data_IF_879433056166
#
_entry.id   IF_879433056166
#
_cell.length_a   1.000
_cell.length_b   1.000
_cell.length_c   1.000
_cell.angle_alpha   90.00
_cell.angle_beta   90.00
_cell.angle_gamma   90.00
#
_symmetry.space_group_name_H-M   'P 1'
#
loop_
_entity.id
_entity.type
_entity.pdbx_description
1 polymer ?
#
# COMPACT_ATOMS: atom_id res chain seq x y z
N UNK A 1 54.73 -16.21 -5.95
CA UNK A 1 53.51 -17.49 -5.64
C UNK A 1 53.31 -17.53 -4.39
N UNK A 2 51.87 -16.50 -3.83
CA UNK A 2 51.27 -16.82 -2.68
C UNK A 2 50.13 -16.82 -3.23
N UNK A 3 49.54 -18.23 -2.79
CA UNK A 3 48.22 -18.64 -3.00
C UNK A 3 47.49 -17.69 -1.93
N UNK A 4 46.44 -16.75 -2.35
CA UNK A 4 45.14 -16.01 -1.80
C UNK A 4 44.15 -17.09 -1.45
N UNK A 5 44.00 -17.47 -0.15
CA UNK A 5 43.32 -18.13 0.55
C UNK A 5 41.70 -17.11 -0.03
N UNK A 6 41.48 -18.28 -0.75
CA UNK A 6 40.03 -17.48 -0.84
C UNK A 6 38.83 -17.52 0.91
N UNK A 7 38.11 -16.51 0.60
CA UNK A 7 37.36 -16.36 1.81
C UNK A 7 36.16 -18.00 1.88
N UNK A 8 36.18 -18.60 3.31
CA UNK A 8 35.06 -19.48 3.19
C UNK A 8 33.64 -19.14 3.15
N UNK A 9 33.43 -20.05 1.56
CA UNK A 9 31.76 -19.36 1.73
C UNK A 9 31.13 -19.89 3.19
N UNK A 10 30.06 -19.27 3.48
CA UNK A 10 29.52 -19.39 4.33
C UNK A 10 27.79 -19.69 3.79
N UNK A 11 27.25 -20.83 3.71
CA UNK A 11 26.00 -20.88 3.38
C UNK A 11 25.06 -19.54 3.55
N UNK A 12 24.57 -19.71 2.31
CA UNK A 12 23.57 -19.73 1.02
C UNK A 12 23.07 -19.41 -0.26
N UNK A 13 23.48 -19.87 -1.17
CA UNK A 13 22.51 -19.15 -2.19
C UNK A 13 22.08 -20.37 -3.23
N UNK A 14 21.55 -21.43 -2.70
CA UNK A 14 20.64 -22.32 -3.49
C UNK A 14 19.07 -22.16 -4.00
N UNK A 15 19.32 -22.45 -5.35
CA UNK A 15 17.84 -22.73 -5.94
C UNK A 15 17.71 -24.60 -5.68
N UNK A 16 18.48 -25.50 -5.51
CA UNK A 16 18.86 -26.59 -5.18
C UNK A 16 18.46 -26.95 -3.39
N UNK A 17 17.13 -27.49 -3.79
CA UNK A 17 17.04 -29.16 -3.77
C UNK A 17 17.77 -29.68 -2.77
N UNK A 18 18.41 -29.37 -1.89
CA UNK A 18 17.10 -29.24 -0.79
C UNK A 18 16.35 -27.69 -0.71
N UNK A 19 15.13 -28.25 -1.52
CA UNK A 19 13.96 -27.31 -1.83
C UNK A 19 13.77 -26.23 -0.41
N UNK A 20 13.58 -24.71 -0.79
CA UNK A 20 13.52 -23.95 0.35
C UNK A 20 11.63 -24.41 0.69
N UNK A 21 11.56 -24.52 1.94
CA UNK A 21 10.29 -25.11 2.73
C UNK A 21 8.89 -24.25 1.60
N UNK A 22 8.30 -25.10 0.99
CA UNK A 22 7.02 -24.14 0.70
C UNK A 22 5.60 -24.73 1.05
N UNK A 23 4.73 -24.85 1.86
CA UNK A 23 3.75 -25.30 1.81
C UNK A 23 2.53 -25.53 1.85
N UNK A 24 2.72 -24.53 0.52
CA UNK A 24 1.56 -24.31 -0.44
C UNK A 24 1.20 -25.44 -1.39
N UNK A 25 0.20 -26.04 -1.94
CA UNK A 25 0.41 -26.93 -2.97
C UNK A 25 -0.12 -26.13 -3.93
N UNK A 26 -0.81 -24.60 -4.00
CA UNK A 26 -0.88 -23.88 -5.46
C UNK A 26 -0.75 -22.72 -4.36
N UNK A 27 -0.31 -21.86 -5.11
CA UNK A 27 -0.03 -20.52 -4.97
C UNK A 27 0.06 -19.57 -6.26
N UNK A 28 -0.93 -18.83 -6.39
CA UNK A 28 -1.29 -17.89 -7.87
C UNK A 28 -1.68 -16.63 -7.84
N UNK A 29 -1.28 -15.73 -8.27
CA UNK A 29 -1.77 -14.15 -8.81
C UNK A 29 -1.48 -13.01 -9.75
N UNK A 30 -1.91 -12.32 -9.61
CA UNK A 30 -2.08 -11.60 -11.37
C UNK A 30 -2.04 -10.30 -10.11
N UNK A 31 -1.35 -9.11 -11.09
CA UNK A 31 -0.83 -8.10 -10.45
C UNK A 31 -1.19 -7.38 -12.18
N UNK A 32 -2.32 -6.63 -12.11
CA UNK A 32 -2.62 -6.42 -13.79
C UNK A 32 -1.57 -5.16 -14.27
N UNK A 33 -1.33 -4.34 -13.63
CA UNK A 33 -0.29 -3.25 -14.03
C UNK A 33 1.15 -3.56 -14.46
N UNK A 34 0.87 -5.09 -14.09
CA UNK A 34 2.42 -5.89 -14.30
C UNK A 34 3.43 -5.37 -13.58
N UNK A 35 5.46 -5.90 -14.10
CA UNK A 35 6.39 -5.38 -13.63
C UNK A 35 6.90 -4.73 -14.19
N UNK A 36 6.72 -4.27 -15.68
CA UNK A 36 7.13 -3.54 -16.63
C UNK A 36 7.14 -1.76 -15.69
N UNK A 37 7.91 -0.88 -15.64
CA UNK A 37 7.46 0.22 -15.77
C UNK A 37 8.66 1.45 -16.43
N UNK A 38 8.39 1.57 -17.39
CA UNK A 38 9.17 2.00 -18.33
C UNK A 38 8.59 3.13 -19.62
N UNK A 39 9.20 4.47 -20.26
CA UNK A 39 8.53 4.60 -20.84
C UNK A 39 9.07 4.85 -22.38
N UNK A 40 8.90 4.79 -23.54
CA UNK A 40 7.66 4.25 -23.56
C UNK A 40 7.51 2.72 -23.12
N UNK A 41 6.17 2.86 -23.02
CA UNK A 41 5.88 1.40 -22.56
C UNK A 41 5.84 0.36 -23.48
N UNK A 42 6.86 -1.11 -23.18
CA UNK A 42 7.69 -2.06 -23.37
C UNK A 42 6.14 -2.74 -24.04
N UNK A 43 6.21 -3.65 -25.13
CA UNK A 43 5.20 -4.76 -25.65
C UNK A 43 4.40 -5.77 -24.30
N UNK A 44 5.87 -5.98 -23.87
CA UNK A 44 4.90 -6.64 -22.12
C UNK A 44 4.52 -6.15 -21.40
N UNK A 45 4.19 -4.72 -21.78
CA UNK A 45 3.91 -3.73 -20.23
C UNK A 45 1.97 -4.80 -19.27
N UNK A 46 1.35 -5.10 -20.72
CA UNK A 46 0.11 -5.51 -20.64
C UNK A 46 0.05 -6.79 -20.29
N UNK A 47 0.88 -7.82 -20.11
CA UNK A 47 0.85 -9.61 -20.53
C UNK A 47 0.01 -9.61 -19.12
N UNK A 48 0.08 -9.46 -17.58
CA UNK A 48 -0.45 -9.58 -16.68
C UNK A 48 -2.09 -8.87 -17.03
N UNK A 49 -2.03 -7.79 -17.45
CA UNK A 49 -3.54 -7.13 -17.65
C UNK A 49 -4.51 -8.09 -18.42
N UNK A 50 -4.02 -8.83 -19.78
CA UNK A 50 -4.15 -9.74 -20.68
C UNK A 50 -4.96 -10.61 -19.79
N UNK A 51 -4.09 -11.23 -18.76
CA UNK A 51 -4.35 -12.88 -18.06
C UNK A 51 -5.49 -12.26 -16.94
N UNK A 52 -5.78 -11.12 -16.43
CA UNK A 52 -6.85 -10.77 -15.71
C UNK A 52 -7.92 -10.40 -16.82
N UNK A 53 -8.00 -10.16 -17.71
CA UNK A 53 -9.13 -9.63 -18.77
C UNK A 53 -9.76 -11.09 -19.14
N UNK A 54 -8.88 -12.32 -19.44
CA UNK A 54 -8.79 -13.57 -19.60
C UNK A 54 -10.11 -14.39 -18.89
N UNK A 55 -10.39 -13.43 -17.31
CA UNK A 55 -10.95 -14.20 -16.64
C UNK A 55 -12.79 -13.29 -16.66
N UNK A 56 -12.56 -12.61 -17.26
CA UNK A 56 -14.16 -11.54 -17.44
C UNK A 56 -15.01 -12.32 -18.39
N UNK A 57 -14.41 -12.88 -19.79
CA UNK A 57 -15.82 -14.37 -19.92
C UNK A 57 -16.06 -15.48 -18.92
N UNK A 58 -15.20 -15.61 -18.49
CA UNK A 58 -15.84 -16.57 -17.81
C UNK A 58 -16.61 -16.22 -16.58
N UNK A 59 -16.41 -15.44 -16.02
CA UNK A 59 -17.45 -14.43 -14.56
C UNK A 59 -17.45 -15.65 -13.28
N UNK A 60 -18.32 -16.56 -12.90
CA UNK A 60 -18.58 -16.89 -11.93
C UNK A 60 -18.61 -18.39 -12.49
N UNK A 61 -18.13 -19.22 -13.64
CA UNK A 61 -17.49 -20.15 -13.92
C UNK A 61 -16.31 -20.80 -14.05
N UNK A 62 -15.66 -20.27 -13.34
CA UNK A 62 -14.00 -20.73 -12.93
C UNK A 62 -13.74 -21.30 -12.36
N UNK A 63 -12.92 -22.45 -13.58
CA UNK A 63 -12.98 -23.93 -12.74
C UNK A 63 -10.97 -24.10 -12.62
N UNK A 64 -10.24 -24.94 -11.89
CA UNK A 64 -9.17 -25.69 -11.17
C UNK A 64 -8.51 -25.29 -12.58
N UNK A 65 -8.95 -25.22 -13.57
CA UNK A 65 -7.99 -25.68 -14.85
C UNK A 65 -7.96 -23.95 -15.53
N UNK A 66 -8.48 -22.93 -15.13
CA UNK A 66 -8.75 -21.89 -15.26
C UNK A 66 -7.41 -20.91 -14.47
N UNK A 67 -7.14 -21.46 -13.67
CA UNK A 67 -6.08 -21.02 -12.53
C UNK A 67 -5.00 -20.99 -13.19
N UNK A 68 -4.40 -22.02 -13.43
CA UNK A 68 -2.70 -21.84 -14.37
C UNK A 68 -2.63 -20.83 -16.10
N UNK A 69 -3.96 -20.82 -16.12
CA UNK A 69 -4.12 -20.29 -17.30
C UNK A 69 -4.24 -18.91 -17.72
N UNK A 70 -5.01 -18.31 -16.36
CA UNK A 70 -5.30 -16.73 -16.54
C UNK A 70 -4.17 -16.34 -14.93
N UNK A 71 -4.10 -16.94 -13.93
CA UNK A 71 -3.03 -16.39 -13.18
C UNK A 71 -1.38 -16.98 -13.36
N UNK A 72 -0.59 -16.23 -12.80
CA UNK A 72 0.87 -16.93 -13.25
C UNK A 72 1.15 -17.49 -11.61
N UNK A 73 2.51 -18.05 -11.81
CA UNK A 73 2.65 -18.79 -10.52
C UNK A 73 3.10 -18.09 -9.06
N UNK A 74 2.50 -17.87 -7.86
CA UNK A 74 3.51 -17.25 -7.22
C UNK A 74 4.18 -18.68 -5.62
N UNK A 75 4.64 -19.21 -6.42
CA UNK A 75 5.40 -20.29 -5.85
C UNK A 75 6.99 -19.79 -4.90
N UNK A 76 7.45 -19.81 -3.79
CA UNK A 76 8.73 -19.21 -3.78
C UNK A 76 9.71 -19.73 -4.65
N UNK A 77 10.27 -18.52 -5.19
CA UNK A 77 11.40 -18.92 -6.23
C UNK A 77 10.81 -18.81 -7.47
N UNK A 78 11.66 -19.09 -8.59
CA UNK A 78 11.16 -19.10 -10.08
C UNK A 78 10.16 -19.72 -10.67
N UNK A 79 10.11 -21.06 -10.08
CA UNK A 79 9.32 -22.32 -10.35
C UNK A 79 9.16 -22.20 -11.39
N UNK A 80 7.76 -22.35 -11.95
CA UNK A 80 6.88 -22.34 -13.04
C UNK A 80 7.19 -21.42 -14.21
N UNK A 81 7.43 -19.98 -13.73
CA UNK A 81 7.28 -18.65 -14.16
C UNK A 81 8.79 -18.91 -15.12
N UNK A 82 9.79 -19.48 -14.99
CA UNK A 82 11.07 -19.42 -15.78
C UNK A 82 10.73 -19.85 -17.50
N UNK A 83 11.71 -19.53 -18.48
CA UNK A 83 12.98 -19.39 -17.65
C UNK A 83 13.20 -17.85 -17.05
N UNK A 84 14.16 -17.42 -16.41
CA UNK A 84 14.75 -16.76 -15.52
C UNK A 84 16.05 -16.18 -16.17
N UNK A 85 16.38 -14.35 -16.15
CA UNK A 85 17.31 -13.59 -16.39
C UNK A 85 18.67 -13.06 -15.27
N UNK A 86 19.20 -13.84 -15.04
CA UNK A 86 19.94 -13.19 -14.07
C UNK A 86 20.17 -11.39 -14.52
N UNK A 87 20.32 -10.61 -13.39
CA UNK A 87 20.73 -9.26 -14.07
C UNK A 87 21.79 -9.04 -14.05
N UNK A 88 22.69 -8.43 -14.57
CA UNK A 88 24.35 -8.32 -14.74
C UNK A 88 24.76 -7.52 -13.53
N UNK A 89 24.19 -6.49 -12.94
CA UNK A 89 24.85 -5.47 -12.15
C UNK A 89 23.72 -5.47 -10.95
N UNK A 90 24.28 -5.93 -10.20
CA UNK A 90 23.14 -6.03 -8.82
C UNK A 90 24.24 -5.38 -7.19
N UNK A 91 23.61 -4.80 -6.51
CA UNK A 91 24.33 -4.60 -4.89
C UNK A 91 25.05 -5.77 -4.55
N UNK A 92 26.13 -5.30 -3.72
CA UNK A 92 27.38 -6.46 -3.40
C UNK A 92 26.25 -7.41 -2.36
N UNK A 93 26.55 -8.50 -2.38
CA UNK A 93 26.11 -9.75 -1.47
C UNK A 93 24.13 -9.98 -2.07
N UNK A 94 23.75 -9.40 -3.02
CA UNK A 94 22.95 -9.38 -3.59
C UNK A 94 22.35 -10.18 -5.16
N UNK A 95 21.82 -11.19 -5.89
CA UNK A 95 21.55 -11.50 -6.83
C UNK A 95 19.66 -11.48 -7.12
N UNK A 96 19.93 -10.81 -8.62
CA UNK A 96 18.58 -10.96 -8.81
C UNK A 96 18.42 -11.74 -10.24
N UNK A 97 17.16 -12.40 -10.13
CA UNK A 97 16.70 -13.13 -11.42
C UNK A 97 15.13 -12.63 -11.37
N UNK A 98 15.09 -12.24 -13.03
CA UNK A 98 13.73 -11.84 -13.38
C UNK A 98 13.09 -12.65 -14.09
N UNK A 99 11.82 -13.48 -13.77
CA UNK A 99 11.14 -14.31 -14.42
C UNK A 99 10.24 -14.16 -15.63
N UNK A 100 9.42 -14.60 -16.81
CA UNK A 100 9.12 -14.38 -18.08
C UNK A 100 8.31 -13.08 -17.55
N UNK A 101 7.64 -12.85 -16.62
CA UNK A 101 6.75 -11.80 -16.24
C UNK A 101 7.46 -10.65 -15.59
N UNK A 102 8.73 -10.46 -16.06
CA UNK A 102 10.09 -9.80 -15.28
C UNK A 102 9.70 -9.45 -13.52
N UNK A 103 9.30 -10.28 -12.55
CA UNK A 103 9.40 -10.35 -11.70
C UNK A 103 10.50 -10.35 -11.15
N UNK A 104 11.19 -9.40 -9.94
CA UNK A 104 12.32 -9.80 -9.47
C UNK A 104 12.39 -10.88 -8.71
N UNK A 105 12.90 -11.71 -8.27
CA UNK A 105 13.24 -12.84 -7.82
C UNK A 105 15.02 -12.56 -6.71
N UNK A 106 14.34 -11.93 -5.78
CA UNK A 106 15.64 -11.36 -4.86
C UNK A 106 16.23 -12.43 -3.71
N UNK A 107 17.40 -12.68 -4.17
CA UNK A 107 18.47 -13.59 -3.11
C UNK A 107 19.38 -12.48 -2.24
N UNK A 108 19.73 -12.63 -1.23
CA UNK A 108 20.60 -11.91 -0.55
C UNK A 108 21.10 -12.64 0.39
N UNK A 109 22.45 -12.34 0.85
CA UNK A 109 23.50 -12.70 1.87
C UNK A 109 22.54 -12.18 3.40
N UNK A 110 22.28 -10.99 3.60
CA UNK A 110 20.99 -10.43 4.90
C UNK A 110 20.30 -10.12 4.25
N UNK A 111 19.02 -9.94 5.26
CA UNK A 111 18.33 -8.74 5.15
C UNK A 111 18.60 -7.41 5.05
N UNK A 112 19.76 -6.94 5.64
CA UNK A 112 20.17 -5.51 5.22
C UNK A 112 20.59 -5.81 3.29
N UNK A 113 20.92 -6.45 2.96
CA UNK A 113 21.43 -6.11 1.98
C UNK A 113 19.82 -6.54 1.23
N UNK A 114 18.73 -7.33 1.37
CA UNK A 114 17.67 -7.48 0.80
C UNK A 114 16.52 -6.49 0.51
N UNK A 115 17.07 -5.83 1.65
CA UNK A 115 15.75 -4.37 1.99
C UNK A 115 17.01 -3.09 1.19
N UNK A 116 18.17 -3.29 0.77
CA UNK A 116 18.87 -2.26 -0.20
C UNK A 116 18.57 -2.98 -1.44
N UNK A 117 18.68 -4.01 -1.66
CA UNK A 117 17.96 -4.40 -3.18
C UNK A 117 16.92 -4.36 -3.83
N UNK A 118 15.82 -4.43 -2.88
CA UNK A 118 14.58 -3.71 -2.93
C UNK A 118 14.30 -2.59 -2.90
N UNK A 119 15.19 -1.36 -1.92
CA UNK A 119 14.80 -0.28 -3.08
C UNK A 119 15.85 0.40 -4.36
N UNK A 120 17.13 -0.64 -4.36
CA UNK A 120 17.43 -1.03 -6.05
C UNK A 120 16.78 -0.96 -7.01
N UNK A 121 15.61 -2.09 -7.18
CA UNK A 121 14.86 -2.64 -7.88
C UNK A 121 13.70 -1.61 -7.95
N UNK A 122 13.44 -1.40 -6.76
CA UNK A 122 12.26 -0.23 -6.87
C UNK A 122 12.50 0.95 -7.51
N UNK A 123 13.72 1.60 -7.64
CA UNK A 123 13.95 2.53 -8.45
C UNK A 123 14.06 2.51 -10.06
N UNK A 124 14.91 0.94 -10.21
CA UNK A 124 14.57 0.18 -11.53
C UNK A 124 13.10 0.59 -12.40
N UNK A 125 12.70 -0.21 -11.23
CA UNK A 125 11.18 -0.45 -12.08
C UNK A 125 10.05 0.65 -12.09
N UNK A 126 10.17 1.74 -10.65
CA UNK A 126 8.97 2.57 -10.30
C UNK A 126 9.57 4.16 -10.33
N UNK A 127 10.85 4.08 -10.97
CA UNK A 127 11.58 5.31 -10.68
C UNK A 127 10.70 6.43 -11.28
N UNK A 128 10.34 5.98 -12.51
CA UNK A 128 9.77 7.24 -12.96
C UNK A 128 8.03 7.82 -12.72
N UNK A 129 7.36 6.74 -12.20
CA UNK A 129 6.34 7.32 -11.29
C UNK A 129 6.92 7.55 -9.82
N UNK A 130 7.82 7.09 -9.52
CA UNK A 130 8.18 7.49 -8.27
C UNK A 130 8.66 9.64 -8.17
N UNK A 131 9.91 9.61 -8.94
CA UNK A 131 10.21 10.71 -9.16
C UNK A 131 9.12 11.60 -9.67
N UNK A 132 8.03 11.19 -10.73
CA UNK A 132 6.57 12.44 -10.55
C UNK A 132 5.91 12.64 -9.56
N UNK A 133 5.54 11.50 -8.61
CA UNK A 133 5.29 11.93 -7.24
C UNK A 133 5.96 12.52 -5.93
N UNK A 134 7.23 12.36 -6.53
CA UNK A 134 8.16 12.22 -5.26
C UNK A 134 8.14 13.69 -4.41
N UNK A 135 7.82 15.10 -5.38
CA UNK A 135 7.99 16.52 -4.15
C UNK A 135 6.43 16.55 -4.03
N UNK A 136 5.70 16.18 -5.07
CA UNK A 136 3.89 16.45 -4.86
C UNK A 136 3.14 15.79 -3.53
N UNK A 137 4.10 14.35 -3.52
CA UNK A 137 3.79 13.82 -1.82
C UNK A 137 4.05 14.90 -1.00
N UNK A 138 4.66 15.45 -0.42
CA UNK A 138 4.88 16.47 0.72
C UNK A 138 3.92 17.22 0.82
N UNK A 139 2.93 17.53 -0.29
CA UNK A 139 1.42 18.23 -0.09
C UNK A 139 0.81 17.43 0.67
N UNK A 140 0.67 15.40 0.92
CA UNK A 140 -0.12 15.26 1.29
C UNK A 140 0.31 14.74 2.68
N UNK A 141 1.58 14.84 2.95
CA UNK A 141 2.32 15.07 4.25
C UNK A 141 2.04 16.15 4.89
N UNK A 142 2.18 17.25 4.76
CA UNK A 142 1.41 18.48 5.36
C UNK A 142 0.40 18.99 5.33
N UNK A 143 -0.87 18.27 4.89
CA UNK A 143 -2.15 18.33 4.71
C UNK A 143 -2.16 19.61 3.91
N UNK A 144 -1.67 20.56 3.16
CA UNK A 144 -1.37 21.94 2.18
C UNK A 144 -3.03 22.23 2.83
N UNK A 145 -3.76 23.32 2.48
CA UNK A 145 -5.06 23.65 2.53
C UNK A 145 -5.22 24.24 1.06
N UNK A 146 -6.02 23.69 -0.02
CA UNK A 146 -6.44 23.94 -1.02
C UNK A 146 -5.49 23.46 -1.90
N UNK A 147 -4.63 22.64 -2.02
CA UNK A 147 -3.42 21.72 -2.51
C UNK A 147 -3.86 20.36 -2.11
N UNK A 148 -3.87 19.01 -3.38
CA UNK A 148 -4.15 17.87 -3.34
C UNK A 148 -2.98 17.22 -3.89
N UNK A 149 -2.06 16.17 -3.66
CA UNK A 149 -0.85 15.90 -3.97
C UNK A 149 -1.29 14.94 -5.35
N UNK A 150 -2.69 14.16 -5.12
CA UNK A 150 -3.04 13.33 -6.54
C UNK A 150 -2.95 14.36 -7.95
N UNK A 151 -4.20 15.47 -7.62
CA UNK A 151 -4.21 16.84 -8.09
C UNK A 151 -3.03 17.02 -8.92
N UNK A 152 -1.68 17.46 -8.29
CA UNK A 152 -0.76 18.02 -8.87
C UNK A 152 -0.49 16.86 -9.66
N UNK A 153 0.34 15.18 -8.98
CA UNK A 153 0.98 14.23 -10.14
C UNK A 153 -0.09 14.27 -11.33
N UNK A 154 -1.10 14.05 -11.47
CA UNK A 154 -1.97 13.98 -12.67
C UNK A 154 -1.99 14.94 -13.39
N UNK A 155 -1.88 16.50 -13.16
CA UNK A 155 -1.91 17.34 -14.12
C UNK A 155 -0.77 17.96 -14.22
N UNK A 156 0.83 17.10 -13.71
CA UNK A 156 1.37 17.14 -14.21
C UNK A 156 2.43 18.96 -13.67
N UNK A 157 1.68 19.02 -12.78
CA UNK A 157 2.16 19.77 -12.18
C UNK A 157 3.46 19.42 -10.76
N UNK A 158 4.19 20.73 -10.49
CA UNK A 158 5.17 20.40 -9.55
C UNK A 158 5.50 21.55 -8.16
N UNK A 159 5.08 21.03 -6.97
CA UNK A 159 5.50 21.51 -5.62
C UNK A 159 6.90 21.30 -5.62
N UNK A 160 7.39 22.78 -5.03
CA UNK A 160 8.50 22.69 -4.08
C UNK A 160 8.58 23.31 -3.01
N UNK A 161 9.10 21.86 -2.26
CA UNK A 161 9.32 22.19 -1.23
C UNK A 161 10.31 23.15 -0.53
N UNK A 162 9.67 23.95 0.61
CA UNK A 162 10.40 24.88 1.33
C UNK A 162 11.41 24.17 2.68
N UNK A 163 12.59 24.69 2.81
CA UNK A 163 13.16 24.41 3.96
C UNK A 163 12.20 24.42 4.88
N UNK A 164 11.21 24.86 4.88
CA UNK A 164 10.24 24.84 6.36
C UNK A 164 9.31 23.40 6.33
N UNK A 165 8.98 22.84 4.94
CA UNK A 165 8.24 21.52 4.55
C UNK A 165 9.30 20.70 4.40
N UNK A 166 10.54 20.80 4.88
CA UNK A 166 11.69 19.54 4.73
C UNK A 166 11.71 19.48 6.28
N UNK A 167 11.49 20.08 7.24
CA UNK A 167 11.97 20.50 8.55
C UNK A 167 10.76 19.63 9.16
N UNK A 168 9.52 19.82 8.48
CA UNK A 168 8.02 19.23 9.13
C UNK A 168 8.26 17.52 9.03
N UNK A 169 8.60 17.39 7.63
CA UNK A 169 8.79 15.96 7.43
C UNK A 169 9.66 15.02 8.38
N UNK A 170 10.13 15.79 8.36
CA UNK A 170 12.06 15.17 9.30
C UNK A 170 11.54 14.80 10.58
N UNK A 171 10.17 15.92 11.46
CA UNK A 171 9.90 15.19 12.76
C UNK A 171 9.41 14.22 12.86
N UNK A 172 8.90 13.27 11.73
CA UNK A 172 8.08 11.42 11.80
C UNK A 172 9.38 10.46 11.74
N UNK A 173 11.03 10.95 12.08
CA UNK A 173 11.81 10.57 12.58
C UNK A 173 11.76 10.12 13.91
N UNK A 174 11.34 11.51 14.60
CA UNK A 174 11.02 11.57 15.88
C UNK A 174 9.63 10.79 16.71
N UNK A 175 9.11 10.45 15.47
CA UNK A 175 7.60 9.90 15.96
C UNK A 175 8.22 8.64 16.06
N UNK A 176 8.57 8.04 14.97
CA UNK A 176 9.39 6.41 14.82
C UNK A 176 10.22 6.53 16.25
N UNK A 177 11.39 7.71 16.49
CA UNK A 177 12.65 6.93 17.41
C UNK A 177 11.81 6.90 19.10
N UNK A 178 10.07 7.50 19.09
CA UNK A 178 9.88 7.30 20.57
C UNK A 178 9.14 5.86 20.20
N UNK A 179 8.92 5.54 19.26
CA UNK A 179 8.55 4.29 19.04
C UNK A 179 9.49 2.98 20.19
N UNK A 180 10.54 3.46 19.97
CA UNK A 180 11.79 2.59 20.54
C UNK A 180 12.57 1.36 19.92
N UNK A 181 12.60 0.41 20.39
CA UNK A 181 13.55 -0.54 19.37
C UNK A 181 12.88 -0.55 17.94
N UNK A 182 11.61 -1.11 18.07
CA UNK A 182 10.77 -1.26 17.06
C UNK A 182 10.96 -0.13 15.78
N UNK A 183 10.91 1.21 16.02
CA UNK A 183 10.87 2.29 15.26
C UNK A 183 12.52 2.78 15.16
N UNK A 184 13.17 2.39 15.45
CA UNK A 184 14.65 2.46 15.41
C UNK A 184 15.03 0.94 13.96
N UNK A 185 14.36 0.38 14.23
CA UNK A 185 14.42 -1.05 13.62
C UNK A 185 13.84 -0.46 12.15
N UNK A 186 12.80 -0.04 11.98
CA UNK A 186 12.05 0.46 10.68
C UNK A 186 12.68 1.85 10.29
N UNK A 187 13.59 2.53 10.65
CA UNK A 187 14.22 3.46 10.36
C UNK A 187 15.57 3.33 9.79
N UNK A 188 16.25 2.22 10.27
CA UNK A 188 17.35 1.37 10.25
C UNK A 188 17.03 0.60 8.67
N UNK A 189 16.18 0.36 8.68
CA UNK A 189 15.29 -0.67 7.15
C UNK A 189 15.00 0.76 5.89
N UNK A 190 14.51 2.01 6.30
CA UNK A 190 14.02 2.79 5.64
C UNK A 190 15.79 3.46 4.94
N UNK A 191 16.36 3.25 5.51
CA UNK A 191 17.70 4.21 5.35
C UNK A 191 18.87 3.19 4.28
N UNK A 192 18.36 1.67 4.88
CA UNK A 192 18.93 0.30 3.88
C UNK A 192 18.37 1.06 2.39
N UNK A 193 17.11 1.16 2.59
CA UNK A 193 16.33 1.09 1.80
C UNK A 193 16.50 2.12 0.31
N UNK A 194 16.59 3.79 1.19
CA UNK A 194 16.62 4.63 0.26
C UNK A 194 18.18 4.72 -0.37
N UNK A 195 19.47 3.76 0.65
CA UNK A 195 20.82 3.86 0.22
C UNK A 195 20.77 2.59 -0.88
N UNK A 196 19.61 1.81 -1.09
CA UNK A 196 19.64 1.18 -2.94
C UNK A 196 19.10 1.75 -3.80
N UNK A 197 18.04 2.61 -3.54
CA UNK A 197 17.54 3.44 -4.67
C UNK A 197 18.21 4.40 -5.21
N UNK A 198 19.41 4.99 -4.15
CA UNK A 198 20.46 5.81 -4.74
C UNK A 198 22.06 5.42 -5.21
N UNK A 199 22.12 3.56 -5.02
CA UNK A 199 23.28 3.28 -5.60
C UNK A 199 22.72 3.03 -6.55
N UNK A 200 21.72 2.71 -7.18
CA UNK A 200 20.75 2.73 -8.79
C UNK A 200 21.14 4.13 -9.42
N UNK A 201 20.63 5.01 -8.75
CA UNK A 201 20.78 6.24 -9.52
C UNK A 201 22.25 6.87 -9.60
N UNK A 202 23.10 6.28 -8.84
CA UNK A 202 24.89 6.40 -9.22
C UNK A 202 25.09 5.27 -10.72
N UNK A 203 24.86 3.97 -10.20
CA UNK A 203 24.75 3.23 -11.41
C UNK A 203 24.71 3.61 -12.65
N UNK A 204 23.35 4.08 -12.80
CA UNK A 204 22.63 4.61 -13.75
C UNK A 204 23.21 5.73 -14.22
N UNK A 205 24.06 6.98 -13.85
CA UNK A 205 24.49 8.25 -13.71
C UNK A 205 23.23 8.57 -13.44
N UNK A 206 22.01 8.78 -13.29
CA UNK A 206 20.25 9.53 -12.86
C UNK A 206 20.79 10.86 -12.01
N UNK A 207 20.95 11.60 -12.81
CA UNK A 207 21.14 13.43 -12.35
C UNK A 207 20.29 14.23 -11.62
N UNK A 208 18.91 12.92 -10.84
CA UNK A 208 18.01 13.33 -9.67
C UNK A 208 19.16 13.32 -8.57
N UNK A 209 18.32 14.49 -7.53
CA UNK A 209 18.43 14.52 -6.36
C UNK A 209 18.79 12.79 -5.51
N UNK A 210 19.49 12.45 -4.81
CA UNK A 210 19.39 11.88 -3.57
C UNK A 210 18.59 11.92 -2.73
N UNK A 211 17.63 10.27 -2.81
CA UNK A 211 16.46 10.18 -1.65
C UNK A 211 16.96 10.03 -0.31
N UNK A 212 16.12 10.60 0.05
CA UNK A 212 15.98 10.90 1.75
C UNK A 212 15.09 10.06 2.75
N UNK A 213 14.77 9.82 4.05
CA UNK A 213 14.00 9.46 4.71
C UNK A 213 12.17 10.35 4.27
N UNK A 214 12.29 11.44 4.04
CA UNK A 214 11.75 12.80 3.84
C UNK A 214 10.99 11.96 2.76
N UNK A 215 11.67 11.58 1.68
CA UNK A 215 10.68 10.86 0.82
C UNK A 215 10.24 9.71 0.48
N UNK A 216 10.22 8.77 1.59
CA UNK A 216 9.93 7.92 1.90
C UNK A 216 8.34 8.22 2.69
N UNK A 217 8.84 9.31 3.93
CA UNK A 217 7.61 9.75 5.06
C UNK A 217 5.85 10.24 3.70
N UNK A 218 6.94 11.14 2.64
CA UNK A 218 6.01 11.68 1.89
C UNK A 218 5.46 11.21 1.24
N UNK A 219 5.93 10.04 0.63
CA UNK A 219 5.02 9.22 -0.36
C UNK A 219 4.52 7.84 0.38
N UNK A 220 4.64 7.52 1.87
CA UNK A 220 3.81 7.11 2.71
C UNK A 220 2.18 7.74 2.82
N UNK A 221 2.42 9.35 3.34
CA UNK A 221 1.52 9.93 3.65
C UNK A 221 0.48 10.23 1.91
N UNK A 222 0.83 10.16 0.98
CA UNK A 222 0.52 9.63 -0.09
C UNK A 222 -0.30 8.69 -0.37
N UNK A 223 0.05 7.57 -0.25
CA UNK A 223 -0.61 6.12 -0.11
C UNK A 223 -1.52 6.59 0.83
N UNK A 224 -1.21 6.89 2.14
CA UNK A 224 -2.34 7.06 3.20
C UNK A 224 -2.84 7.86 2.68
N UNK A 225 -3.42 9.01 2.17
CA UNK A 225 -4.26 9.53 1.68
C UNK A 225 -5.70 8.59 0.36
N UNK A 226 -4.59 7.59 -0.55
CA UNK A 226 -5.33 7.32 -1.31
C UNK A 226 -5.88 5.87 -1.27
N UNK A 227 -5.29 5.35 -0.22
CA UNK A 227 -5.90 3.77 -0.28
C UNK A 227 -5.73 3.33 1.65
N UNK A 228 -5.71 4.75 2.28
CA UNK A 228 -5.39 4.51 3.45
C UNK A 228 -6.40 5.38 4.38
N UNK A 229 -7.16 5.66 4.04
CA UNK A 229 -8.99 6.62 4.23
C UNK A 229 -9.78 6.17 4.57
N UNK A 230 -10.56 6.22 6.00
CA UNK A 230 -11.95 6.00 6.04
C UNK A 230 -12.47 7.16 7.18
N UNK A 231 -13.96 6.95 6.68
CA UNK A 231 -14.32 7.83 7.68
C UNK A 231 -14.74 9.48 6.77
N UNK A 232 -14.45 11.02 7.71
CA UNK A 232 -14.49 12.54 7.19
C UNK A 232 -15.91 12.52 6.66
N UNK A 233 -16.75 11.80 7.53
CA UNK A 233 -18.13 12.36 6.21
C UNK A 233 -18.89 12.95 7.72
N UNK A 234 -18.59 13.28 8.49
CA UNK A 234 -18.83 14.01 9.94
C UNK A 234 -19.82 15.17 9.77
N UNK A 235 -19.75 15.87 9.23
CA UNK A 235 -20.68 17.10 8.66
C UNK A 235 -22.18 16.88 8.02
N UNK A 236 -22.17 15.76 7.16
CA UNK A 236 -22.95 15.36 6.69
C UNK A 236 -23.83 14.40 7.78
N UNK A 237 -23.55 13.64 8.04
CA UNK A 237 -23.60 12.76 9.52
C UNK A 237 -24.63 13.91 10.70
N UNK A 238 -23.72 14.94 10.71
CA UNK A 238 -24.16 15.53 11.93
C UNK A 238 -25.61 16.60 11.41
N UNK A 239 -25.19 17.01 10.19
CA UNK A 239 -26.45 17.35 9.59
C UNK A 239 -27.71 16.50 9.53
N UNK A 240 -27.37 15.56 9.54
CA UNK A 240 -28.48 14.29 8.68
C UNK A 240 -29.06 14.18 10.47
N UNK A 241 -28.39 13.82 11.43
CA UNK A 241 -28.84 13.97 12.85
C UNK A 241 -29.82 15.22 13.34
N UNK A 242 -29.42 16.61 12.98
CA UNK A 242 -30.14 17.57 12.97
C UNK A 242 -31.49 17.20 12.34
N UNK A 243 -31.50 16.97 11.16
CA UNK A 243 -32.74 16.64 10.48
C UNK A 243 -33.46 15.59 11.23
N UNK A 244 -33.03 14.60 11.68
CA UNK A 244 -33.69 13.35 12.61
C UNK A 244 -34.05 14.36 14.03
N UNK A 245 -33.88 15.06 14.19
CA UNK A 245 -33.90 15.96 15.48
C UNK A 245 -34.83 16.86 15.62
N UNK A 246 -34.92 17.52 13.77
CA UNK A 246 -35.86 18.66 14.10
C UNK A 246 -37.42 17.59 13.57
N UNK A 247 -37.42 16.46 13.05
CA UNK A 247 -38.49 15.51 12.69
C UNK A 247 -39.37 14.83 13.85
N UNK A 248 -38.46 14.18 14.68
CA UNK A 248 -38.60 13.27 15.70
C UNK A 248 -38.57 13.42 17.13
N UNK A 249 -38.45 14.67 17.29
CA UNK A 249 -37.35 15.31 18.61
C UNK A 249 -36.15 14.54 19.01
N UNK A 250 -35.29 15.77 19.82
CA UNK A 250 -33.91 15.20 20.04
C UNK A 250 -33.61 13.82 20.70
N UNK A 251 -34.35 13.38 21.42
CA UNK A 251 -34.11 11.91 21.90
C UNK A 251 -34.58 10.40 21.12
N UNK A 252 -35.85 11.12 20.29
CA UNK A 252 -35.73 10.01 18.92
C UNK A 252 -34.77 10.01 17.98
N UNK A 253 -34.54 11.24 17.54
CA UNK A 253 -33.44 11.38 16.35
C UNK A 253 -32.51 10.84 16.40
N UNK A 254 -32.08 10.98 18.16
CA UNK A 254 -30.70 10.23 18.59
C UNK A 254 -30.85 8.75 18.26
N UNK A 255 -31.67 8.43 19.11
CA UNK A 255 -32.10 6.84 19.14
C UNK A 255 -31.79 6.14 17.11
N UNK A 256 -32.95 6.79 16.58
CA UNK A 256 -32.92 6.23 14.98
C UNK A 256 -31.62 6.82 14.08
N UNK A 257 -30.57 7.41 14.70
CA UNK A 257 -29.27 8.38 14.32
C UNK A 257 -28.42 6.85 14.82
N UNK A 258 -28.43 6.54 15.69
CA UNK A 258 -28.09 5.48 16.60
C UNK A 258 -27.88 4.25 15.93
N UNK A 259 -29.31 4.05 15.72
CA UNK A 259 -29.25 2.93 15.24
C UNK A 259 -28.96 2.52 13.39
N UNK A 260 -29.21 3.20 12.82
CA UNK A 260 -28.47 3.40 11.30
C UNK A 260 -27.05 3.56 11.22
N UNK A 261 -26.61 3.85 12.06
CA UNK A 261 -25.04 3.60 12.15
C UNK A 261 -24.30 2.60 12.22
N UNK A 262 -24.91 1.64 12.24
CA UNK A 262 -24.16 -0.09 12.25
C UNK A 262 -23.29 0.14 13.23
N UNK A 263 -23.06 0.77 13.96
CA UNK A 263 -21.74 0.75 14.93
C UNK A 263 -21.02 -0.80 15.53
N UNK A 264 -22.32 -1.34 16.00
CA UNK A 264 -22.27 -2.72 16.48
C UNK A 264 -23.68 -3.61 16.15
N UNK A 265 -23.50 -4.00 14.26
CA UNK A 265 -24.64 -5.16 13.92
C UNK A 265 -23.85 -6.45 14.68
N UNK A 266 -24.93 -7.13 15.23
CA UNK A 266 -25.05 -8.45 15.98
C UNK A 266 -24.63 -9.88 14.47
N UNK A 267 -25.52 -9.30 13.50
CA UNK A 267 -24.58 -9.95 12.36
C UNK A 267 -24.22 -9.91 11.59
N UNK A 268 -22.58 -8.71 11.94
CA UNK A 268 -21.05 -8.99 12.00
C UNK A 268 -20.51 -10.03 11.57
N UNK A 269 -19.97 -10.56 10.63
CA UNK A 269 -19.30 -11.77 10.79
C UNK A 269 -17.89 -11.42 11.70
N UNK A 270 -17.44 -12.21 12.50
CA UNK A 270 -16.24 -12.10 13.41
C UNK A 270 -15.20 -13.09 13.24
N UNK A 271 -13.76 -12.30 12.91
CA UNK A 271 -13.17 -13.69 13.16
C UNK A 271 -12.08 -14.02 14.16
N UNK A 272 -12.71 -13.11 15.33
CA UNK A 272 -12.15 -13.22 16.56
C UNK A 272 -12.82 -14.17 17.43
N UNK A 273 -12.85 -14.60 18.56
CA UNK A 273 -13.59 -15.73 19.36
C UNK A 273 -14.07 -14.30 20.74
N UNK A 274 -15.32 -13.87 20.72
CA UNK A 274 -15.65 -12.62 22.00
C UNK A 274 -16.33 -11.95 21.21
N UNK A 275 -16.68 -10.65 21.87
CA UNK A 275 -17.20 -9.44 21.11
C UNK A 275 -16.34 -8.38 21.51
N UNK A 276 -15.57 -7.27 20.64
CA UNK A 276 -15.23 -6.10 20.85
C UNK A 276 -16.06 -5.13 20.61
N UNK A 277 -15.88 -4.03 21.80
CA UNK A 277 -17.21 -2.72 21.22
C UNK A 277 -15.99 -2.34 20.02
N UNK A 278 -16.72 -1.86 19.19
CA UNK A 278 -16.31 -1.30 17.65
C UNK A 278 -17.03 0.07 18.08
N UNK A 279 -16.19 1.30 18.09
CA UNK A 279 -16.46 3.04 17.84
C UNK A 279 -17.68 2.89 19.37
N UNK A 280 -17.58 2.61 20.55
CA UNK A 280 -18.22 3.29 21.88
C UNK A 280 -18.71 4.14 21.68
N UNK A 281 -19.79 4.92 22.26
CA UNK A 281 -20.04 6.04 21.65
C UNK A 281 -19.33 7.09 23.45
N UNK A 282 -19.26 8.29 22.96
CA UNK A 282 -17.98 8.79 24.14
C UNK A 282 -18.79 9.02 25.09
N UNK A 283 -18.09 9.19 26.06
CA UNK A 283 -18.77 8.92 27.10
C UNK A 283 -18.80 10.67 27.69
N UNK A 284 -18.29 11.81 27.22
CA UNK A 284 -18.82 13.36 26.82
C UNK A 284 -18.87 13.42 25.62
N UNK A 285 -19.96 14.53 25.04
CA UNK A 285 -20.16 15.35 23.55
C UNK A 285 -19.65 16.33 23.84
N UNK A 286 -19.17 16.71 25.59
CA UNK A 286 -18.63 18.47 24.94
C UNK A 286 -17.27 18.52 24.13
N UNK A 287 -18.00 19.99 23.46
CA UNK A 287 -16.78 20.24 22.27
C UNK A 287 -17.47 19.93 21.02
N UNK A 288 -18.73 19.11 20.42
CA UNK A 288 -19.19 18.58 19.16
C UNK A 288 -20.13 19.44 18.94
N UNK A 289 -20.11 19.57 17.81
CA UNK A 289 -21.43 20.43 17.08
C UNK A 289 -22.13 19.88 16.44
N UNK A 290 -23.65 19.99 16.45
CA UNK A 290 -24.86 19.38 15.81
C UNK A 290 -24.38 20.88 14.74
N UNK A 291 -24.23 20.35 13.32
CA UNK A 291 -24.55 21.32 11.98
C UNK A 291 -26.01 21.34 11.28
N UNK A 292 -26.33 22.26 11.92
CA UNK A 292 -27.72 22.96 11.15
C UNK A 292 -27.72 22.22 9.52
N UNK A 293 -28.84 20.89 9.65
CA UNK A 293 -29.82 20.81 8.40
C UNK A 293 -29.36 21.64 7.22
N UNK A 294 -28.64 21.46 6.00
CA UNK A 294 -28.57 22.40 5.17
C UNK A 294 -27.90 23.43 5.23
N UNK A 295 -27.27 23.99 6.38
CA UNK A 295 -25.89 24.91 6.76
C UNK A 295 -24.69 24.44 5.98
N UNK A 296 -24.21 23.74 5.46
CA UNK A 296 -23.03 23.02 5.01
C UNK A 296 -22.84 22.81 3.58
N UNK A 297 -22.42 23.34 2.95
CA UNK A 297 -22.25 22.90 1.39
C UNK A 297 -20.59 22.42 1.50
N UNK A 298 -20.50 21.56 0.80
CA UNK A 298 -18.59 21.43 0.61
C UNK A 298 -18.21 21.98 -0.63
N UNK A 299 -17.23 23.03 -0.42
CA UNK A 299 -16.57 23.78 -1.42
C UNK A 299 -16.05 22.91 -2.66
N UNK A 300 -16.55 22.55 -3.78
CA UNK A 300 -15.77 21.36 -4.15
C UNK A 300 -14.22 21.65 -4.48
N UNK A 301 -13.39 21.67 -4.43
CA UNK A 301 -12.02 22.46 -4.64
C UNK A 301 -11.39 21.74 -5.77
N UNK A 302 -12.20 20.37 -6.18
CA UNK A 302 -11.56 20.05 -7.32
C UNK A 302 -11.77 20.59 -8.92
N UNK A 303 -11.23 21.52 -8.97
CA UNK A 303 -10.99 22.29 -10.11
C UNK A 303 -10.13 21.99 -11.51
N UNK A 304 -9.53 20.55 -10.90
CA UNK A 304 -8.46 20.12 -11.87
C UNK A 304 -8.33 18.61 -11.83
N UNK A 305 -10.38 18.16 -11.94
CA UNK A 305 -10.04 16.55 -12.95
C UNK A 305 -11.28 16.47 -13.34
N UNK A 306 -11.33 16.51 -14.88
CA UNK A 306 -12.80 16.28 -15.38
C UNK A 306 -12.50 14.80 -15.24
N UNK A 307 -13.04 13.99 -13.94
CA UNK A 307 -13.45 12.50 -13.25
C UNK A 307 -14.57 12.71 -12.61
N UNK A 308 -15.81 12.59 -13.39
CA UNK A 308 -17.06 12.66 -12.93
C UNK A 308 -16.73 11.60 -11.89
N UNK A 309 -17.65 11.98 -10.78
CA UNK A 309 -17.45 11.04 -9.07
C UNK A 309 -17.72 9.59 -9.85
N UNK A 310 -17.36 8.81 -10.41
CA UNK A 310 -17.87 7.41 -10.56
C UNK A 310 -18.26 7.03 -9.02
N UNK A 311 -19.46 6.58 -8.74
CA UNK A 311 -20.18 6.22 -7.26
C UNK A 311 -19.04 5.04 -7.38
N UNK A 312 -18.05 4.91 -6.90
CA UNK A 312 -16.80 3.61 -6.17
C UNK A 312 -18.11 3.20 -5.24
N UNK A 313 -17.81 1.59 -5.13
CA UNK A 313 -18.46 1.00 -4.24
C UNK A 313 -18.09 0.94 -3.14
N UNK A 314 -19.42 1.51 -2.02
CA UNK A 314 -18.86 1.18 -0.83
C UNK A 314 -18.50 0.76 -0.10
N UNK A 315 -17.79 -0.35 -0.71
CA UNK A 315 -16.93 -1.59 -0.45
C UNK A 315 -16.24 -1.80 -1.52
N UNK A 316 -14.38 -2.03 -1.30
CA UNK A 316 -13.58 -2.46 -1.84
C UNK A 316 -12.91 -3.51 -1.46
N UNK A 317 -11.95 -4.40 -2.07
CA UNK A 317 -11.41 -5.46 -2.03
C UNK A 317 -12.54 -6.66 -1.34
N UNK A 318 -11.39 -7.53 -2.08
CA UNK A 318 -12.83 -9.02 -1.44
C UNK A 318 -11.49 -9.99 -0.92
N UNK A 319 -12.20 -10.29 0.45
CA UNK A 319 -11.32 -11.68 0.88
C UNK A 319 -12.05 -12.97 1.16
N UNK A 320 -11.63 -14.40 1.15
CA UNK A 320 -12.38 -15.88 1.18
C UNK A 320 -11.25 -15.95 2.44
N UNK A 321 -11.46 -16.64 3.35
CA UNK A 321 -10.74 -17.28 4.07
C UNK A 321 -11.83 -18.74 4.43
N UNK A 322 -10.60 -20.24 4.26
CA UNK A 322 -11.28 -21.32 3.96
C UNK A 322 -10.68 -22.10 5.30
N UNK A 323 -11.12 -22.76 6.54
CA UNK A 323 -9.83 -23.72 7.29
C UNK A 323 -9.80 -25.01 6.65
N UNK A 324 -8.68 -24.97 7.19
CA UNK A 324 -8.63 -26.90 6.72
C UNK A 324 -9.22 -27.72 6.69
N UNK A 325 -10.39 -27.90 7.93
CA UNK A 325 -11.17 -28.63 8.03
C UNK A 325 -12.18 -28.75 7.32
N UNK A 326 -12.85 -27.54 6.26
CA UNK A 326 -13.51 -26.99 5.41
C UNK A 326 -12.92 -27.20 4.10
N UNK A 327 -11.77 -27.71 3.92
CA UNK A 327 -11.32 -27.56 2.01
C UNK A 327 -10.88 -29.26 1.76
N UNK A 328 -10.86 -29.68 0.86
CA UNK A 328 -11.29 -30.92 0.43
C UNK A 328 -10.03 -31.82 0.51
N UNK A 329 -8.22 -30.75 0.39
CA UNK A 329 -6.96 -31.47 0.73
C UNK A 329 -6.71 -31.30 2.01
N UNK A 330 -7.46 -30.48 3.04
CA UNK A 330 -6.61 -30.56 4.32
C UNK A 330 -6.32 -29.12 4.59
N UNK A 331 -5.99 -28.35 3.20
CA UNK A 331 -5.08 -27.08 3.80
C UNK A 331 -6.28 -25.83 3.68
N UNK A 332 -5.44 -25.01 4.57
CA UNK A 332 -6.55 -23.18 4.99
C UNK A 332 -6.21 -22.71 3.07
N UNK A 333 -7.11 -22.35 3.04
CA UNK A 333 -7.45 -21.53 1.30
C UNK A 333 -7.58 -19.76 1.68
N UNK A 334 -6.76 -19.40 1.00
CA UNK A 334 -6.72 -17.67 1.53
C UNK A 334 -7.23 -17.55 -0.40
N UNK A 335 -8.57 -16.39 -0.93
CA UNK A 335 -8.74 -16.00 -1.91
C UNK A 335 -8.61 -14.60 -1.35
N UNK A 336 -7.93 -13.37 -2.37
CA UNK A 336 -8.36 -12.06 -1.82
C UNK A 336 -8.09 -11.49 -3.03
N UNK A 337 -8.64 -10.16 -3.34
CA UNK A 337 -8.33 -9.36 -4.11
C UNK A 337 -8.64 -7.75 -3.79
N UNK A 338 -7.70 -7.34 -3.58
CA UNK A 338 -7.37 -5.64 -3.54
C UNK A 338 -7.52 -5.17 -4.51
N UNK A 339 -9.06 -3.96 -4.67
CA UNK A 339 -9.25 -2.97 -5.43
C UNK A 339 -8.36 -1.77 -5.83
N UNK A 340 -7.27 -1.16 -6.11
CA UNK A 340 -5.92 -0.04 -6.28
C UNK A 340 -6.37 -0.07 -7.35
N UNK A 341 -7.04 0.10 -8.19
CA UNK A 341 -7.01 0.33 -9.89
C UNK A 341 -5.69 -0.15 -10.78
N UNK A 342 -6.04 0.08 -12.03
CA UNK A 342 -5.09 -0.52 -12.91
C UNK A 342 -4.11 0.08 -13.98
N UNK A 343 -3.38 1.05 -13.22
CA UNK A 343 -2.88 1.97 -13.39
C UNK A 343 -1.37 1.41 -14.14
N UNK A 344 -0.55 2.08 -15.20
CA UNK A 344 0.83 1.95 -15.93
C UNK A 344 1.68 2.88 -15.75
N UNK A 345 2.55 2.56 -15.45
CA UNK A 345 2.87 1.86 -14.10
C UNK A 345 2.37 1.96 -13.38
N UNK A 346 1.96 0.99 -12.16
CA UNK A 346 0.81 0.40 -11.41
C UNK A 346 1.91 0.76 -10.13
N UNK A 347 1.02 1.15 -9.05
CA UNK A 347 1.61 1.59 -7.41
C UNK A 347 2.27 0.49 -6.94
N UNK A 348 1.85 -0.50 -7.59
CA UNK A 348 2.57 -1.82 -6.88
C UNK A 348 3.25 -2.26 -7.62
N UNK A 349 3.77 -3.36 -7.36
CA UNK A 349 4.82 -4.48 -7.65
C UNK A 349 4.83 -5.84 -6.99
N UNK A 350 4.96 -6.78 -7.96
CA UNK A 350 5.42 -7.98 -7.16
C UNK A 350 6.73 -7.82 -6.93
N UNK A 351 7.42 -8.61 -6.06
CA UNK A 351 8.49 -8.97 -5.28
C UNK A 351 8.61 -10.30 -4.41
N UNK A 352 9.97 -11.07 -4.58
CA UNK A 352 10.03 -12.31 -4.27
C UNK A 352 11.71 -12.35 -3.75
N UNK A 353 11.16 -12.33 -2.58
CA UNK A 353 12.70 -12.22 -1.25
C UNK A 353 13.07 -13.21 -0.47
N UNK A 354 14.68 -13.39 -1.02
CA UNK A 354 14.62 -14.53 0.01
C UNK A 354 16.19 -14.23 0.75
N UNK A 355 16.06 -14.10 2.24
CA UNK A 355 17.64 -13.37 2.53
C UNK A 355 17.29 -14.72 4.10
N UNK A 356 18.38 -14.84 5.22
CA UNK A 356 18.19 -15.05 6.06
C UNK A 356 17.25 -14.32 7.05
N UNK A 357 16.10 -15.09 7.43
CA UNK A 357 15.05 -14.73 8.36
C UNK A 357 13.98 -14.18 7.58
N UNK A 358 14.56 -14.03 6.13
CA UNK A 358 13.04 -13.99 5.51
C UNK A 358 13.03 -14.51 4.20
N UNK A 359 11.48 -14.97 3.83
CA UNK A 359 10.86 -16.00 2.58
C UNK A 359 9.60 -16.11 2.16
N UNK A 360 9.42 -14.66 1.58
CA UNK A 360 8.31 -14.09 1.01
C UNK A 360 8.28 -13.60 -0.19
N UNK A 361 6.64 -13.92 -0.90
CA UNK A 361 6.96 -13.57 -2.35
C UNK A 361 5.20 -12.67 -2.13
N UNK A 362 5.34 -11.50 -2.89
CA UNK A 362 3.98 -10.83 -3.27
C UNK A 362 3.87 -9.39 -3.21
N UNK A 363 2.99 -8.76 -3.54
CA UNK A 363 2.79 -7.12 -3.76
C UNK A 363 2.91 -6.63 -2.61
N UNK A 364 4.57 -5.75 -3.41
CA UNK A 364 4.62 -4.57 -2.32
C UNK A 364 4.37 -3.27 -3.15
N UNK A 365 4.38 -2.43 -2.37
CA UNK A 365 4.06 -0.50 -2.87
C UNK A 365 5.23 0.15 -2.65
N UNK A 366 5.41 1.45 -3.85
CA UNK A 366 6.24 2.02 -3.90
C UNK A 366 5.89 3.33 -2.72
N UNK A 367 7.19 3.27 -1.63
CA UNK A 367 8.10 2.63 -1.09
C UNK A 367 7.00 1.87 0.08
N UNK A 368 7.60 1.03 0.31
CA UNK A 368 7.82 0.24 1.52
C UNK A 368 8.77 -0.73 1.73
N UNK A 369 9.65 -0.34 2.76
CA UNK A 369 11.49 -0.70 2.83
C UNK A 369 11.60 -2.12 2.84
N UNK A 370 11.68 -2.63 1.80
CA UNK A 370 11.67 -4.59 1.55
C UNK A 370 11.26 -5.18 2.40
N UNK A 371 9.84 -5.03 2.34
CA UNK A 371 8.50 -5.41 2.57
C UNK A 371 7.00 -5.91 1.59
N UNK A 372 6.92 -6.95 1.92
CA UNK A 372 5.84 -7.86 1.15
C UNK A 372 4.31 -6.67 1.44
N UNK A 373 3.64 -6.42 1.11
CA UNK A 373 1.88 -5.83 1.66
C UNK A 373 0.56 -6.41 1.27
N UNK A 374 0.93 -7.56 0.39
CA UNK A 374 0.06 -8.32 0.28
C UNK A 374 0.83 -9.61 -0.23
N UNK A 375 0.65 -11.08 -0.01
CA UNK A 375 2.00 -12.10 -0.22
C UNK A 375 1.46 -12.82 0.89
N UNK A 376 2.48 -13.89 0.44
CA UNK A 376 3.02 -15.38 1.39
C UNK A 376 4.20 -15.47 2.13
N UNK A 377 4.37 -16.24 3.19
CA UNK A 377 5.70 -16.75 2.90
C UNK A 377 5.45 -18.20 2.59
N UNK A 378 6.71 -18.95 3.28
CA UNK A 378 6.32 -20.49 3.30
C UNK A 378 5.27 -21.43 3.49
N UNK A 379 4.57 -20.82 4.82
CA UNK A 379 3.73 -21.45 5.79
C UNK A 379 2.58 -20.76 5.80
N UNK A 380 2.45 -19.66 5.46
CA UNK A 380 1.28 -18.30 5.83
C UNK A 380 1.44 -17.55 4.84
N UNK A 381 -0.11 -16.38 4.70
CA UNK A 381 -0.84 -15.71 3.71
C UNK A 381 -0.99 -14.79 4.57
N UNK A 382 -1.16 -13.59 3.93
CA UNK A 382 -1.65 -12.25 4.16
C UNK A 382 -2.37 -11.53 3.16
N UNK A 383 -3.27 -10.39 3.30
CA UNK A 383 -3.71 -9.67 2.32
C UNK A 383 -4.35 -8.64 3.38
N UNK A 384 -4.71 -7.61 2.37
CA UNK A 384 -5.72 -6.71 3.04
C UNK A 384 -6.69 -6.18 2.46
N UNK A 385 -7.87 -5.82 2.99
CA UNK A 385 -9.18 -4.87 2.60
C UNK A 385 -9.26 -3.74 3.38
N UNK A 386 -9.77 -2.82 2.60
CA UNK A 386 -10.36 -1.61 3.16
C UNK A 386 -11.16 -1.76 4.58
N UNK A 387 -10.55 -0.90 5.48
CA UNK A 387 -11.39 -0.95 6.79
C UNK A 387 -11.93 0.15 6.65
N UNK A 388 -13.56 -0.08 6.75
CA UNK A 388 -14.50 1.26 6.50
C UNK A 388 -14.45 1.94 7.96
N UNK A 389 -13.31 2.20 8.82
CA UNK A 389 -13.09 2.59 9.68
C UNK A 389 -13.02 4.17 10.23
N UNK A 390 -14.02 5.09 10.88
CA UNK A 390 -13.68 6.20 10.98
C UNK A 390 -12.68 7.11 11.35
N UNK A 391 -11.65 7.13 11.02
CA UNK A 391 -10.26 7.43 10.97
C UNK A 391 -9.92 9.18 10.53
N UNK A 392 -10.46 9.86 10.39
CA UNK A 392 -10.35 11.93 9.51
C UNK A 392 -11.86 12.18 10.94
N UNK A 393 -10.61 12.67 11.31
CA UNK A 393 -12.07 14.25 12.33
C UNK A 393 -12.03 15.00 11.76
N UNK A 394 -13.46 15.93 11.91
CA UNK A 394 -13.62 17.01 11.05
C UNK A 394 -13.89 17.87 12.52
N UNK A 395 -13.00 19.15 12.29
CA UNK A 395 -13.39 20.48 13.44
C UNK A 395 -14.08 21.23 13.02
N UNK A 396 -15.04 21.70 13.62
CA UNK A 396 -15.56 23.02 13.19
C UNK A 396 -14.65 24.41 14.03
N UNK A 397 -14.01 25.53 13.35
CA UNK A 397 -13.52 26.10 13.99
C UNK A 397 -14.31 27.30 14.10
N UNK A 398 -13.66 28.84 15.16
CA UNK A 398 -14.04 30.11 14.81
C UNK A 398 -12.84 30.58 14.38
N UNK A 399 -13.13 31.16 12.91
CA UNK A 399 -12.74 32.10 12.69
C UNK A 399 -11.67 33.44 13.20
N UNK A 400 -10.66 34.15 13.55
CA UNK A 400 -10.02 34.82 14.15
C UNK A 400 -10.69 36.22 13.51
N UNK A 401 -11.88 36.82 14.09
CA UNK A 401 -12.34 37.93 13.38
C UNK A 401 -12.38 38.49 12.15
N UNK A 402 -12.86 37.41 11.29
CA UNK A 402 -13.62 37.27 10.13
C UNK A 402 -11.85 36.58 9.12
N UNK A 403 -11.13 35.97 9.78
CA UNK A 403 -9.77 35.92 8.98
C UNK A 403 -10.01 34.70 8.17
N UNK A 404 -9.72 34.09 6.83
CA UNK A 404 -9.70 33.21 5.99
C UNK A 404 -8.56 32.50 6.26
N UNK A 405 -7.76 32.67 7.01
CA UNK A 405 -6.12 32.07 7.52
C UNK A 405 -6.08 31.48 9.05
N UNK A 406 -6.76 32.13 9.90
CA UNK A 406 -6.93 32.26 11.13
C UNK A 406 -8.02 31.44 12.28
N UNK A 407 -7.76 30.51 12.57
CA UNK A 407 -9.04 30.58 13.63
C UNK A 407 -8.41 30.47 15.21
N UNK A 408 -9.48 30.37 16.20
CA UNK A 408 -9.26 30.41 17.48
C UNK A 408 -9.21 28.98 18.09
N UNK A 409 -7.43 28.81 18.42
CA UNK A 409 -6.71 27.83 18.97
C UNK A 409 -6.75 27.76 20.74
#
# INVERSE_FOLDING_TARGET
>A
MGALAAPAAAHAWSDGSGRPFDAAQQAFNILPSGQYGSVPPPAQATDQAQLYDGLTPLSGDVTANDLPRYFKSEQLGIGSDGPARAEAVTPPGVRILRDRFDVPHIYADSRDALTLAAGWVMAEDRGLLLEQARYDSRVAAIDAPGLQALSLITSLKQFTPSAQTEAELSKQTDVLLAAGAKGRAVLHDIDRFVAGINAYYAQTHNAAKPWTRNDIYALDALKGQFVGQGGGDEARRSMFLDGLQQQLGSQKGLAVFNDLREANDPETPVSLPGSTRFQPPPRSMAGNVVLDSGSFVPVDTSAATAATPVPEPAHASNALLVSGSRSANGHPLLVAGPQIGYFYPGLTMEMDLHAPGIDARGATSAPFPGYILIGRGPDYAWSLTSAGLDIIDTYVETLCGGSDTKYMF
#
